data_IF_077156586186
#
_entry.id   IF_077156586186
#
_cell.length_a   1.000
_cell.length_b   1.000
_cell.length_c   1.000
_cell.angle_alpha   90.00
_cell.angle_beta   90.00
_cell.angle_gamma   90.00
#
_symmetry.space_group_name_H-M   'P 1'
#
loop_
_entity.id
_entity.type
_entity.pdbx_description
1 polymer ?
#
# COMPACT_ATOMS: atom_id res chain seq x y z
N UNK A 1 -41.70 16.25 -19.78
CA UNK A 1 -42.37 14.88 -20.02
C UNK A 1 -41.24 13.78 -20.34
N UNK A 2 -39.46 14.35 -20.74
CA UNK A 2 -38.57 13.59 -20.79
C UNK A 2 -37.63 12.69 -20.03
N UNK A 3 -37.76 13.37 -18.73
CA UNK A 3 -37.19 12.88 -17.29
C UNK A 3 -36.98 11.34 -17.44
N UNK A 4 -37.75 10.88 -17.75
CA UNK A 4 -38.01 9.50 -17.34
C UNK A 4 -37.98 8.38 -18.19
N UNK A 5 -36.91 8.89 -19.40
CA UNK A 5 -36.99 7.88 -20.28
C UNK A 5 -35.46 7.93 -20.56
N UNK A 6 -34.64 8.43 -19.65
CA UNK A 6 -32.80 8.23 -20.37
C UNK A 6 -32.31 7.34 -18.66
N UNK A 7 -32.87 7.43 -17.83
CA UNK A 7 -32.34 6.55 -16.62
C UNK A 7 -32.02 5.50 -17.39
N UNK A 8 -32.89 4.66 -17.43
CA UNK A 8 -33.05 3.33 -18.02
C UNK A 8 -31.75 3.21 -19.00
N UNK A 9 -31.61 3.62 -20.06
CA UNK A 9 -30.57 3.81 -20.96
C UNK A 9 -28.89 3.88 -20.31
N UNK A 10 -29.13 4.84 -19.00
CA UNK A 10 -27.67 4.90 -18.50
C UNK A 10 -27.44 3.90 -17.41
N UNK A 11 -28.15 3.09 -17.03
CA UNK A 11 -28.05 1.87 -16.13
C UNK A 11 -27.98 0.96 -17.02
N UNK A 12 -28.55 0.81 -18.39
CA UNK A 12 -28.39 -0.41 -19.05
C UNK A 12 -26.64 -0.27 -20.08
N UNK A 13 -26.43 1.20 -20.43
CA UNK A 13 -25.15 1.46 -20.59
C UNK A 13 -24.06 1.19 -19.93
N UNK A 14 -23.70 1.54 -18.49
CA UNK A 14 -22.41 0.82 -17.67
C UNK A 14 -22.69 -0.72 -17.51
N UNK A 15 -23.86 -1.63 -17.26
CA UNK A 15 -23.95 -2.78 -17.43
C UNK A 15 -23.74 -3.17 -18.59
N UNK A 16 -23.76 -2.84 -19.79
CA UNK A 16 -23.19 -3.56 -20.92
C UNK A 16 -21.56 -3.03 -21.06
N UNK A 17 -21.31 -1.97 -20.14
CA UNK A 17 -19.74 -1.90 -20.24
C UNK A 17 -18.73 -2.86 -19.64
N UNK A 18 -19.82 -3.44 -18.41
CA UNK A 18 -18.88 -4.28 -17.38
C UNK A 18 -19.49 -5.43 -18.09
N UNK A 19 -20.52 -5.89 -19.39
CA UNK A 19 -20.35 -7.52 -19.35
C UNK A 19 -19.42 -7.34 -20.48
N UNK A 20 -18.79 -6.75 -21.25
CA UNK A 20 -17.98 -6.57 -22.10
C UNK A 20 -16.83 -6.27 -21.60
N UNK A 21 -16.25 -5.83 -20.36
CA UNK A 21 -15.22 -5.67 -19.81
C UNK A 21 -15.13 -7.19 -19.31
N UNK A 22 -15.91 -7.71 -18.78
CA UNK A 22 -15.43 -9.42 -18.69
C UNK A 22 -15.66 -10.45 -19.59
N UNK A 23 -15.74 -9.68 -20.99
CA UNK A 23 -15.41 -10.77 -21.88
C UNK A 23 -14.13 -10.71 -21.63
N UNK A 24 -13.56 -9.42 -22.19
CA UNK A 24 -12.22 -9.07 -22.36
C UNK A 24 -11.18 -8.99 -21.10
N UNK A 25 -11.48 -9.22 -20.20
CA UNK A 25 -10.43 -9.17 -19.03
C UNK A 25 -10.47 -10.39 -18.08
N UNK A 26 -9.47 -11.18 -17.94
CA UNK A 26 -9.91 -11.95 -17.11
C UNK A 26 -10.16 -12.08 -16.00
N UNK A 27 -11.11 -12.94 -14.79
CA UNK A 27 -11.67 -12.75 -13.86
C UNK A 27 -11.51 -12.43 -12.97
N UNK A 28 -9.96 -12.44 -12.84
CA UNK A 28 -9.37 -11.69 -11.83
C UNK A 28 -9.02 -9.93 -11.73
N UNK A 29 -8.51 -9.74 -13.13
CA UNK A 29 -8.84 -8.12 -13.33
C UNK A 29 -9.82 -7.60 -13.04
N UNK A 30 -11.23 -8.41 -13.97
CA UNK A 30 -12.56 -7.34 -13.99
C UNK A 30 -12.77 -7.26 -12.41
N UNK A 31 -12.33 -8.90 -10.89
CA UNK A 31 -12.74 -8.42 -9.93
C UNK A 31 -11.98 -7.41 -9.14
N UNK A 32 -10.79 -7.04 -10.01
CA UNK A 32 -9.73 -5.93 -9.45
C UNK A 32 -10.07 -4.51 -9.46
N UNK A 33 -10.59 -4.55 -11.10
CA UNK A 33 -10.33 -3.25 -11.27
C UNK A 33 -11.57 -2.80 -11.85
N UNK A 34 -12.73 -3.74 -12.47
CA UNK A 34 -13.84 -3.18 -13.11
C UNK A 34 -14.78 -3.20 -11.59
N UNK A 35 -15.08 -4.37 -11.14
CA UNK A 35 -16.13 -4.81 -9.87
C UNK A 35 -16.32 -3.15 -9.08
N UNK A 36 -15.05 -2.62 -8.43
CA UNK A 36 -14.85 -2.27 -7.48
C UNK A 36 -15.23 -0.88 -8.01
N UNK A 37 -15.91 -0.69 -8.85
CA UNK A 37 -16.21 0.75 -9.49
C UNK A 37 -17.54 1.18 -9.44
N UNK A 38 -17.61 2.52 -9.20
CA UNK A 38 -19.43 3.09 -9.05
C UNK A 38 -19.61 3.73 -9.92
N UNK A 39 -20.83 3.96 -10.36
CA UNK A 39 -21.04 4.90 -12.19
C UNK A 39 -22.05 5.50 -11.45
N UNK A 40 -21.90 6.81 -11.21
CA UNK A 40 -22.69 7.75 -11.04
C UNK A 40 -23.54 8.69 -12.68
N UNK A 41 -24.56 8.95 -12.98
CA UNK A 41 -24.62 10.03 -13.92
C UNK A 41 -25.65 11.15 -13.57
N UNK A 42 -25.43 12.29 -14.32
CA UNK A 42 -26.08 13.63 -14.07
C UNK A 42 -26.34 14.15 -15.40
N UNK A 43 -27.50 14.52 -15.81
CA UNK A 43 -28.16 14.79 -17.50
C UNK A 43 -27.15 15.03 -18.58
N UNK A 44 -25.73 15.13 -18.50
CA UNK A 44 -25.10 15.41 -19.26
C UNK A 44 -23.66 14.91 -18.80
N UNK A 45 -23.21 14.31 -18.48
CA UNK A 45 -22.14 14.29 -17.51
C UNK A 45 -22.08 12.47 -16.91
N UNK A 46 -21.18 11.78 -17.11
CA UNK A 46 -20.77 10.14 -16.64
C UNK A 46 -19.84 10.39 -15.63
N UNK A 47 -20.18 9.96 -14.20
CA UNK A 47 -19.25 9.90 -13.37
C UNK A 47 -18.63 8.58 -12.93
N UNK A 48 -17.16 8.14 -13.40
CA UNK A 48 -17.00 6.61 -12.73
C UNK A 48 -15.65 6.84 -11.35
N UNK A 49 -16.77 6.12 -10.42
CA UNK A 49 -16.02 6.21 -8.99
C UNK A 49 -15.27 5.19 -9.02
N UNK A 50 -13.82 5.34 -8.60
CA UNK A 50 -12.88 4.59 -8.29
C UNK A 50 -12.64 4.66 -6.64
N UNK A 51 -12.46 3.12 -6.15
CA UNK A 51 -12.34 3.30 -4.76
C UNK A 51 -10.69 3.69 -4.68
N UNK A 52 -9.94 4.21 -5.20
CA UNK A 52 -9.00 4.51 -4.81
C UNK A 52 -7.99 5.61 -5.82
N UNK A 53 -7.11 6.72 -6.02
CA UNK A 53 -6.32 7.18 -6.80
C UNK A 53 -5.53 6.61 -7.80
N UNK A 54 -5.35 5.15 -7.21
CA UNK A 54 -4.55 4.02 -8.28
C UNK A 54 -5.71 3.38 -9.24
N UNK A 55 -6.80 3.30 -8.53
CA UNK A 55 -7.60 2.59 -9.41
C UNK A 55 -8.05 3.20 -10.52
N UNK A 56 -8.50 4.35 -10.01
CA UNK A 56 -8.89 6.02 -11.24
C UNK A 56 -7.59 5.58 -12.04
N UNK A 57 -6.57 6.00 -11.89
CA UNK A 57 -5.54 6.24 -12.84
C UNK A 57 -5.44 4.97 -13.95
N UNK A 58 -5.56 4.04 -13.71
CA UNK A 58 -5.25 2.39 -13.95
C UNK A 58 -6.55 2.44 -14.83
N UNK A 59 -7.51 2.42 -14.43
CA UNK A 59 -9.12 2.71 -15.45
C UNK A 59 -8.52 3.46 -16.46
N UNK A 60 -8.48 4.42 -16.13
CA UNK A 60 -8.35 5.87 -16.88
C UNK A 60 -7.35 5.35 -17.85
N UNK A 61 -6.07 5.03 -18.10
CA UNK A 61 -5.24 4.76 -18.80
C UNK A 61 -5.67 3.92 -19.85
N UNK A 62 -5.97 3.02 -19.44
CA UNK A 62 -6.27 1.28 -20.05
C UNK A 62 -7.98 1.41 -20.50
N UNK A 63 -8.78 2.28 -20.09
CA UNK A 63 -10.46 2.31 -20.59
C UNK A 63 -10.82 3.00 -20.52
N UNK A 64 -10.75 4.41 -20.87
CA UNK A 64 -11.25 5.81 -20.65
C UNK A 64 -11.46 5.86 -22.61
N UNK A 65 -10.58 5.57 -23.30
CA UNK A 65 -10.91 6.12 -24.57
C UNK A 65 -11.92 4.69 -25.23
N UNK A 66 -11.96 2.81 -24.30
CA UNK A 66 -12.80 2.44 -24.61
C UNK A 66 -14.41 3.16 -24.36
N UNK A 67 -14.42 3.11 -22.90
CA UNK A 67 -15.84 4.29 -22.64
C UNK A 67 -16.06 5.02 -23.13
N UNK A 68 -15.26 5.88 -23.52
CA UNK A 68 -15.89 6.86 -24.14
C UNK A 68 -16.45 7.27 -25.94
N UNK A 69 -15.97 5.97 -26.01
CA UNK A 69 -16.51 5.45 -27.95
C UNK A 69 -17.68 4.40 -27.22
N UNK A 70 -17.66 3.70 -26.15
CA UNK A 70 -19.33 2.90 -25.95
C UNK A 70 -20.05 4.02 -25.32
N UNK A 71 -19.98 5.09 -25.05
CA UNK A 71 -20.76 6.11 -24.20
C UNK A 71 -20.85 7.03 -25.85
N UNK A 72 -20.23 6.89 -26.88
CA UNK A 72 -20.79 8.23 -27.72
C UNK A 72 -21.76 7.45 -28.83
N UNK A 73 -21.34 6.12 -28.79
CA UNK A 73 -22.35 4.61 -29.61
C UNK A 73 -23.34 4.91 -28.99
N UNK A 74 -23.88 4.88 -27.24
CA UNK A 74 -25.35 4.13 -26.64
C UNK A 74 -25.93 5.80 -25.87
N UNK A 75 -25.19 7.22 -25.90
CA UNK A 75 -25.65 8.04 -24.96
C UNK A 75 -25.15 9.13 -25.83
N UNK A 76 -25.43 9.79 -27.10
CA UNK A 76 -25.05 10.90 -27.77
C UNK A 76 -25.02 12.12 -27.25
N UNK A 77 -25.98 12.48 -26.16
CA UNK A 77 -26.21 13.30 -25.25
C UNK A 77 -24.96 13.59 -24.43
N UNK A 78 -24.00 12.80 -23.63
CA UNK A 78 -22.97 12.99 -23.16
C UNK A 78 -22.11 13.36 -23.53
N UNK A 79 -22.02 14.49 -23.02
CA UNK A 79 -20.70 15.39 -23.03
C UNK A 79 -19.36 15.00 -22.63
N UNK A 80 -19.13 14.20 -21.49
CA UNK A 80 -18.32 14.41 -20.32
C UNK A 80 -18.09 13.00 -19.57
N UNK A 81 -16.64 12.85 -19.79
CA UNK A 81 -16.70 11.50 -18.87
C UNK A 81 -15.63 12.06 -18.03
N UNK A 82 -15.91 11.60 -16.75
CA UNK A 82 -15.47 11.85 -15.67
C UNK A 82 -15.12 11.07 -14.85
N UNK A 83 -13.56 10.84 -14.55
CA UNK A 83 -12.95 9.71 -13.37
C UNK A 83 -12.55 10.18 -12.34
N UNK A 84 -13.22 10.18 -11.03
CA UNK A 84 -13.34 10.47 -9.74
C UNK A 84 -12.99 9.06 -8.80
N UNK A 85 -12.63 9.71 -7.53
CA UNK A 85 -12.51 8.68 -6.15
C UNK A 85 -13.60 9.14 -5.16
N UNK A 86 -13.93 7.98 -5.32
CA UNK A 86 -15.55 7.97 -4.30
C UNK A 86 -15.25 8.28 -2.95
N UNK A 87 -15.84 9.80 -2.62
CA UNK A 87 -15.62 10.39 -1.02
C UNK A 87 -16.40 9.29 -0.37
N UNK A 88 -15.38 8.77 1.10
CA UNK A 88 -15.52 8.15 1.95
C UNK A 88 -16.66 8.85 2.73
N UNK A 89 -17.87 8.74 2.81
CA UNK A 89 -19.04 9.09 3.79
C UNK A 89 -18.00 8.83 5.05
N UNK A 90 -17.17 10.15 5.61
CA UNK A 90 -17.31 9.90 7.26
C UNK A 90 -18.44 9.45 7.74
N UNK A 91 -18.75 8.26 8.09
CA UNK A 91 -19.35 7.83 9.04
C UNK A 91 -19.28 7.16 10.30
N UNK A 92 -18.98 8.53 11.69
CA UNK A 92 -18.49 7.83 12.69
C UNK A 92 -16.62 7.84 13.00
N UNK A 93 -16.70 9.37 13.02
CA UNK A 93 -15.53 9.16 13.97
C UNK A 93 -16.34 10.67 15.03
N UNK A 94 -16.00 10.62 16.70
CA UNK A 94 -16.15 11.61 17.31
C UNK A 94 -15.70 12.81 17.37
N UNK A 95 -16.24 13.77 16.78
CA UNK A 95 -14.92 14.97 17.30
C UNK A 95 -14.32 15.24 18.65
N UNK A 96 -13.62 15.23 18.77
CA UNK A 96 -12.89 15.79 19.41
C UNK A 96 -12.09 17.10 19.22
N UNK A 97 -12.49 17.78 18.81
CA UNK A 97 -12.03 19.21 19.03
C UNK A 97 -11.30 19.45 20.51
N UNK A 98 -10.13 20.18 20.59
CA UNK A 98 -9.60 21.06 20.99
C UNK A 98 -9.26 20.78 22.30
N UNK A 99 -7.25 20.03 22.65
CA UNK A 99 -6.95 20.65 23.85
C UNK A 99 -5.60 20.13 23.51
N UNK A 100 -4.76 21.37 22.89
CA UNK A 100 -3.75 21.15 22.84
C UNK A 100 -3.16 22.57 22.22
N UNK A 101 -3.30 23.56 23.59
CA UNK A 101 -2.64 24.86 23.93
C UNK A 101 -1.93 25.25 25.11
N UNK A 102 -1.00 24.47 25.61
CA UNK A 102 -0.12 24.77 26.17
C UNK A 102 1.48 23.85 26.39
N UNK A 103 2.23 25.15 25.86
CA UNK A 103 3.58 24.74 25.68
C UNK A 103 4.20 24.41 27.06
N UNK A 104 4.67 22.90 27.26
CA UNK A 104 6.22 23.62 28.33
C UNK A 104 7.40 23.21 28.08
N UNK A 105 7.88 24.64 28.21
CA UNK A 105 9.20 24.64 27.90
C UNK A 105 9.43 23.53 28.74
N UNK A 106 10.61 22.72 28.40
CA UNK A 106 11.34 22.74 29.50
C UNK A 106 12.96 22.82 28.68
N UNK A 107 14.49 23.50 29.46
CA UNK A 107 15.59 23.20 28.68
C UNK A 107 16.50 22.21 29.12
N UNK A 108 17.34 22.21 28.52
CA UNK A 108 18.50 20.62 28.85
C UNK A 108 19.74 21.46 29.99
N UNK A 109 19.95 20.25 30.54
CA UNK A 109 20.97 20.21 31.14
C UNK A 109 22.01 19.72 30.02
N UNK A 110 23.58 20.53 29.60
CA UNK A 110 24.87 19.69 28.88
C UNK A 110 25.21 18.85 30.13
N UNK A 111 25.89 17.80 29.69
CA UNK A 111 26.96 16.93 30.35
C UNK A 111 27.32 15.95 29.35
N UNK A 112 28.42 16.23 28.75
CA UNK A 112 29.36 15.50 27.76
C UNK A 112 29.92 14.20 29.23
N UNK A 113 30.36 13.41 28.67
CA UNK A 113 31.50 12.24 29.36
C UNK A 113 31.49 11.10 28.11
N UNK A 114 32.24 10.40 28.23
CA UNK A 114 33.64 9.86 27.28
C UNK A 114 33.10 8.33 27.68
N UNK A 115 33.25 7.40 26.51
CA UNK A 115 33.34 5.87 26.57
C UNK A 115 34.54 5.36 27.79
N UNK A 116 33.97 3.94 27.64
CA UNK A 116 34.66 3.00 27.11
C UNK A 116 34.17 1.79 26.39
N UNK A 117 34.78 1.38 25.73
CA UNK A 117 34.59 0.00 25.27
C UNK A 117 34.97 -1.20 26.25
N UNK A 118 34.04 -2.30 26.36
CA UNK A 118 34.26 -3.64 26.78
C UNK A 118 34.02 -4.90 25.88
N UNK A 119 34.56 -5.58 25.41
CA UNK A 119 33.73 -6.77 24.86
C UNK A 119 33.27 -7.95 25.92
N UNK A 120 32.33 -8.42 25.41
CA UNK A 120 32.06 -10.18 26.18
C UNK A 120 31.39 -10.48 25.55
N UNK A 121 32.10 -11.71 24.79
CA UNK A 121 31.92 -13.01 24.09
C UNK A 121 30.62 -13.58 24.99
N UNK A 122 29.45 -13.78 24.47
CA UNK A 122 28.60 -14.91 25.16
C UNK A 122 27.92 -15.59 23.67
N UNK A 123 28.28 -17.13 23.51
CA UNK A 123 28.04 -17.46 22.53
C UNK A 123 26.12 -18.07 23.16
N UNK A 124 24.72 -17.97 22.42
CA UNK A 124 23.97 -18.95 21.89
C UNK A 124 23.21 -18.09 20.97
N UNK A 125 22.79 -18.77 19.61
CA UNK A 125 21.49 -18.93 18.71
C UNK A 125 21.88 -19.24 17.58
N UNK A 126 21.64 -20.41 17.35
CA UNK A 126 22.25 -21.21 15.95
C UNK A 126 20.92 -21.11 15.19
N UNK A 127 19.57 -20.72 16.08
CA UNK A 127 18.64 -20.76 15.22
C UNK A 127 18.03 -19.13 14.21
N UNK A 128 18.53 -18.40 15.08
CA UNK A 128 18.20 -16.96 15.06
C UNK A 128 18.85 -16.43 13.60
N UNK A 129 19.86 -17.39 13.28
CA UNK A 129 20.78 -16.56 11.59
C UNK A 129 19.81 -17.29 10.63
N UNK A 130 19.59 -18.42 10.83
CA UNK A 130 18.46 -19.15 9.47
C UNK A 130 17.47 -18.20 9.24
N UNK A 131 16.74 -17.91 10.18
CA UNK A 131 15.50 -17.28 10.27
C UNK A 131 15.21 -15.56 10.08
N UNK A 132 16.61 -15.18 10.35
CA UNK A 132 16.67 -13.57 10.07
C UNK A 132 17.16 -13.99 8.25
N UNK A 133 18.12 -14.59 7.55
CA UNK A 133 17.81 -14.35 6.69
C UNK A 133 17.03 -14.91 5.34
N UNK A 134 15.79 -15.87 6.01
CA UNK A 134 14.42 -15.77 5.42
C UNK A 134 13.71 -14.69 5.14
N UNK A 135 13.53 -13.67 6.36
CA UNK A 135 12.39 -12.73 6.38
C UNK A 135 13.60 -11.13 5.70
N UNK A 136 14.84 -11.28 5.65
CA UNK A 136 15.53 -10.59 5.08
C UNK A 136 15.60 -9.03 5.79
N UNK A 137 15.48 -9.05 7.27
CA UNK A 137 15.64 -8.41 8.20
C UNK A 137 17.28 -8.56 8.61
N UNK A 138 17.64 -7.04 9.23
CA UNK A 138 18.64 -6.76 9.69
C UNK A 138 18.38 -6.93 11.31
N UNK A 139 18.53 -7.26 11.87
CA UNK A 139 18.28 -7.60 13.56
C UNK A 139 18.73 -6.86 14.89
N UNK A 140 19.58 -5.52 13.70
CA UNK A 140 20.38 -4.88 14.56
C UNK A 140 19.28 -3.28 14.47
N UNK A 141 18.40 -3.80 13.62
CA UNK A 141 17.22 -2.15 13.66
C UNK A 141 16.42 -2.61 14.40
N UNK A 142 16.29 -2.10 15.19
CA UNK A 142 15.74 -1.87 16.78
C UNK A 142 15.36 -0.89 16.61
N UNK A 143 13.90 -0.33 17.79
CA UNK A 143 13.52 0.87 18.13
C UNK A 143 14.02 1.18 19.38
N UNK A 144 14.74 0.52 20.05
CA UNK A 144 15.65 0.57 20.94
C UNK A 144 16.87 1.45 19.89
N UNK A 145 17.46 1.10 19.32
CA UNK A 145 19.08 1.82 18.63
C UNK A 145 18.33 2.48 17.66
N UNK A 146 16.93 3.05 17.62
CA UNK A 146 16.72 3.54 16.63
C UNK A 146 16.67 5.75 17.27
N UNK A 147 17.54 6.48 16.57
CA UNK A 147 17.60 7.52 16.88
C UNK A 147 16.43 8.35 16.80
N UNK A 148 15.88 8.67 17.45
CA UNK A 148 14.35 9.46 17.41
C UNK A 148 14.79 11.09 17.83
N UNK A 149 14.25 11.88 16.67
CA UNK A 149 14.62 13.35 16.79
C UNK A 149 13.02 14.16 16.18
N UNK A 150 13.30 15.34 16.29
CA UNK A 150 11.94 16.13 15.76
C UNK A 150 11.39 16.18 14.44
N UNK A 151 12.72 15.87 13.34
CA UNK A 151 11.95 15.36 11.71
C UNK A 151 11.53 13.84 11.62
N UNK A 152 11.28 12.98 12.92
CA UNK A 152 11.01 11.26 13.09
C UNK A 152 10.43 10.88 13.78
N UNK A 153 10.04 11.91 14.98
CA UNK A 153 9.36 11.40 15.92
C UNK A 153 7.85 11.03 15.50
N UNK A 154 7.49 11.54 14.79
CA UNK A 154 5.92 11.32 14.56
C UNK A 154 5.92 9.74 13.62
N UNK A 155 6.68 9.72 13.08
CA UNK A 155 6.94 8.13 11.77
C UNK A 155 7.51 7.19 13.14
N UNK A 156 7.95 7.38 14.09
CA UNK A 156 8.58 6.64 15.03
C UNK A 156 7.40 6.14 15.43
N UNK A 157 6.01 7.10 16.31
CA UNK A 157 5.20 6.73 16.79
C UNK A 157 4.70 5.70 15.68
N UNK A 158 4.08 6.24 14.58
CA UNK A 158 3.29 5.43 13.67
C UNK A 158 3.60 3.98 13.39
N UNK A 159 5.09 3.90 13.90
CA UNK A 159 5.63 2.58 13.25
C UNK A 159 5.31 1.71 14.63
N UNK A 160 5.56 2.48 15.83
CA UNK A 160 5.65 1.52 16.92
C UNK A 160 3.87 1.12 17.57
N UNK A 161 3.09 2.14 16.85
CA UNK A 161 1.55 1.66 16.80
C UNK A 161 1.02 0.07 15.94
N UNK A 162 1.85 0.84 14.80
CA UNK A 162 1.67 -0.43 13.86
C UNK A 162 2.00 -2.03 14.20
N UNK A 163 3.46 -1.50 14.80
CA UNK A 163 4.38 -2.94 15.21
C UNK A 163 3.43 -3.78 16.23
N UNK A 164 2.67 -2.93 17.09
CA UNK A 164 1.87 -3.62 18.60
C UNK A 164 0.59 -3.62 17.81
N UNK A 165 -0.17 -3.76 17.08
CA UNK A 165 -1.24 -4.01 16.68
C UNK A 165 -1.51 -4.01 14.59
N UNK A 166 -0.67 -4.60 14.17
CA UNK A 166 -0.92 -4.86 12.71
C UNK A 166 -2.03 -5.20 12.52
N UNK A 167 -2.18 -4.80 11.10
CA UNK A 167 -3.22 -5.12 10.08
C UNK A 167 -4.54 -3.92 10.63
N UNK A 168 -4.53 -3.04 11.82
CA UNK A 168 -5.55 -2.52 12.62
C UNK A 168 -5.25 -0.97 12.79
N UNK A 169 -4.01 -0.57 12.40
CA UNK A 169 -3.65 0.35 12.44
C UNK A 169 -2.85 0.86 11.20
N UNK A 170 -3.23 2.24 10.60
CA UNK A 170 -2.29 2.51 9.49
C UNK A 170 -1.94 1.29 8.58
N UNK A 171 -2.77 0.82 8.27
CA UNK A 171 -2.96 -0.56 6.75
C UNK A 171 -3.26 0.14 5.51
N UNK A 172 -1.93 0.75 4.52
CA UNK A 172 -0.93 0.40 4.40
C UNK A 172 -0.28 1.19 5.04
N UNK A 173 0.75 1.81 5.89
CA UNK A 173 1.47 2.18 6.21
C UNK A 173 2.90 3.02 5.03
N UNK A 174 2.83 3.98 4.69
CA UNK A 174 3.35 4.43 3.86
C UNK A 174 4.53 5.73 4.73
N UNK A 175 5.78 5.41 4.55
CA UNK A 175 6.92 5.96 5.10
C UNK A 175 7.61 6.65 4.08
N UNK A 176 7.72 8.04 3.94
CA UNK A 176 8.83 9.34 3.07
C UNK A 176 9.40 10.12 3.97
N UNK A 177 10.31 10.69 2.90
CA UNK A 177 11.10 12.18 3.78
C UNK A 177 12.48 11.98 2.79
N UNK A 178 12.93 13.11 3.26
CA UNK A 178 14.48 13.06 3.28
C UNK A 178 15.43 11.88 3.41
N UNK A 179 16.74 12.35 2.89
CA UNK A 179 17.70 10.96 2.96
C UNK A 179 18.14 11.24 4.63
N UNK A 180 18.50 9.94 4.93
CA UNK A 180 19.34 10.04 6.47
C UNK A 180 18.39 10.15 7.68
N UNK A 181 17.01 10.33 7.45
CA UNK A 181 16.11 9.73 8.33
C UNK A 181 15.82 8.72 8.97
N UNK A 182 16.24 7.70 8.73
CA UNK A 182 16.37 6.51 9.56
C UNK A 182 15.01 5.47 8.74
N UNK A 183 14.67 6.02 7.74
CA UNK A 183 13.00 5.29 7.38
C UNK A 183 13.31 3.90 7.01
N UNK A 184 14.62 3.21 6.24
CA UNK A 184 14.67 2.09 6.27
C UNK A 184 15.33 1.29 7.34
N UNK A 185 15.57 1.63 8.80
CA UNK A 185 15.75 1.26 10.00
C UNK A 185 14.62 1.43 10.69
N UNK A 186 13.89 2.36 10.69
CA UNK A 186 12.38 2.20 10.98
C UNK A 186 11.29 0.98 10.40
N UNK A 187 11.30 1.29 9.33
CA UNK A 187 10.55 -0.09 8.58
C UNK A 187 10.87 -2.02 9.05
N UNK A 188 11.97 -1.86 9.18
CA UNK A 188 13.01 -3.06 9.52
C UNK A 188 12.36 -3.25 11.28
N UNK A 189 12.80 -2.05 12.12
CA UNK A 189 12.35 -1.73 13.78
C UNK A 189 11.11 -2.51 13.63
N UNK A 190 10.05 -2.41 12.95
CA UNK A 190 8.44 -3.07 12.48
C UNK A 190 8.62 -4.37 12.76
N UNK A 191 9.41 -4.89 11.78
CA UNK A 191 10.01 -6.59 11.44
C UNK A 191 10.22 -6.91 12.19
N UNK A 192 11.17 -6.72 12.73
CA UNK A 192 11.97 -6.81 14.11
C UNK A 192 11.26 -7.30 15.23
N UNK A 193 10.41 -6.38 15.50
CA UNK A 193 9.23 -6.27 16.89
C UNK A 193 8.52 -7.09 16.64
N UNK A 194 7.66 -6.98 15.44
CA UNK A 194 6.97 -8.01 15.08
C UNK A 194 6.75 -9.62 15.16
N UNK A 195 8.33 -9.72 15.09
CA UNK A 195 9.24 -11.04 14.85
C UNK A 195 9.27 -11.41 16.16
N UNK A 196 9.76 -10.41 17.41
CA UNK A 196 9.62 -10.97 19.11
C UNK A 196 8.59 -11.35 19.08
N UNK A 197 7.27 -10.59 19.18
CA UNK A 197 6.34 -10.77 19.65
C UNK A 197 5.63 -12.01 19.50
N UNK A 198 5.52 -12.50 17.87
CA UNK A 198 5.63 -13.17 17.30
C UNK A 198 5.81 -13.91 16.58
N UNK A 199 6.51 -15.16 17.32
CA UNK A 199 8.14 -15.53 15.88
C UNK A 199 7.22 -16.60 15.17
N UNK A 200 6.16 -17.16 14.71
CA UNK A 200 5.89 -17.51 13.72
C UNK A 200 5.27 -16.92 12.84
N UNK A 201 4.99 -15.50 13.06
CA UNK A 201 5.03 -14.34 11.73
C UNK A 201 5.71 -14.71 10.95
N UNK A 202 4.99 -14.63 9.69
CA UNK A 202 5.45 -14.61 8.15
C UNK A 202 5.92 -13.31 8.02
N UNK A 203 7.02 -12.99 8.19
CA UNK A 203 7.71 -11.78 7.67
C UNK A 203 8.29 -11.44 6.13
N UNK A 204 8.17 -10.47 5.38
CA UNK A 204 9.18 -10.35 4.58
C UNK A 204 9.66 -8.99 3.98
N UNK A 205 11.27 -9.03 4.26
CA UNK A 205 11.29 -7.49 3.83
C UNK A 205 11.96 -7.37 2.63
N UNK A 206 11.81 -6.88 1.85
CA UNK A 206 12.70 -6.71 0.46
C UNK A 206 12.96 -5.20 0.04
N UNK A 207 13.91 -5.36 -1.16
CA UNK A 207 13.63 -3.96 -2.10
C UNK A 207 12.91 -4.28 -3.09
N UNK A 208 11.80 -3.12 -3.81
CA UNK A 208 11.41 -3.24 -4.70
C UNK A 208 11.76 -4.37 -5.69
N UNK A 209 13.34 -4.09 -6.15
CA UNK A 209 14.08 -4.65 -7.04
C UNK A 209 13.72 -5.85 -7.28
N UNK A 210 14.05 -6.38 -6.10
CA UNK A 210 13.93 -7.85 -5.65
C UNK A 210 13.06 -8.53 -5.98
N UNK A 211 11.36 -8.10 -5.65
CA UNK A 211 10.11 -8.08 -5.81
C UNK A 211 9.80 -8.08 -7.52
N UNK A 212 10.65 -6.92 -8.58
CA UNK A 212 10.41 -6.88 -9.79
C UNK A 212 11.81 -8.67 -10.10
N UNK A 213 12.83 -8.43 -9.54
CA UNK A 213 13.11 -9.92 -10.45
C UNK A 213 12.27 -11.39 -10.03
N UNK A 214 11.96 -11.44 -8.16
CA UNK A 214 11.12 -12.46 -8.24
C UNK A 214 9.80 -12.77 -8.86
N UNK A 215 9.04 -11.91 -10.06
CA UNK A 215 8.14 -11.98 -10.66
C UNK A 215 8.78 -12.29 -11.63
N UNK A 216 9.66 -11.88 -12.18
CA UNK A 216 10.44 -12.25 -13.87
C UNK A 216 10.78 -13.67 -13.58
N UNK A 217 11.39 -13.95 -12.25
CA UNK A 217 11.56 -15.47 -12.37
C UNK A 217 10.51 -16.08 -12.30
N UNK A 218 9.32 -16.29 -11.85
CA UNK A 218 8.15 -16.45 -11.73
C UNK A 218 7.33 -17.16 -13.17
N UNK A 219 7.78 -16.06 -13.91
CA UNK A 219 7.33 -16.26 -15.20
C UNK A 219 7.94 -16.93 -15.92
N UNK A 220 9.19 -16.75 -15.77
CA UNK A 220 10.12 -17.50 -16.82
C UNK A 220 10.13 -19.04 -16.21
N UNK A 221 10.31 -19.67 -15.03
CA UNK A 221 9.96 -20.90 -14.40
C UNK A 221 8.88 -21.45 -14.29
N UNK A 222 7.84 -20.94 -15.28
CA UNK A 222 6.19 -21.09 -14.84
C UNK A 222 6.02 -21.61 -13.55
N UNK A 223 6.29 -21.00 -12.64
CA UNK A 223 5.96 -21.12 -10.96
C UNK A 223 5.13 -19.93 -10.18
N UNK A 224 4.61 -18.96 -11.31
CA UNK A 224 3.94 -18.01 -10.71
C UNK A 224 2.50 -18.15 -9.43
N UNK A 225 2.53 -19.83 -9.50
CA UNK A 225 1.26 -20.00 -8.53
C UNK A 225 2.01 -20.13 -7.36
N UNK A 226 3.35 -20.78 -6.88
CA UNK A 226 3.95 -20.66 -6.21
C UNK A 226 4.63 -19.12 -5.22
N UNK A 227 4.68 -18.56 -6.48
CA UNK A 227 5.16 -17.21 -5.91
C UNK A 227 3.69 -16.22 -5.25
N UNK A 228 2.97 -16.48 -5.45
CA UNK A 228 1.37 -16.11 -5.21
C UNK A 228 1.16 -16.71 -3.75
N UNK A 229 1.43 -17.95 -3.81
CA UNK A 229 1.06 -18.99 -2.21
C UNK A 229 1.98 -17.74 -1.69
N UNK A 230 3.48 -17.63 -2.19
CA UNK A 230 4.41 -17.22 -1.08
C UNK A 230 4.14 -15.86 -0.62
N UNK A 231 3.84 -14.99 -1.10
CA UNK A 231 3.56 -13.51 -0.84
C UNK A 231 2.48 -13.36 -0.23
N UNK A 232 1.26 -14.07 -0.78
CA UNK A 232 -0.24 -13.94 -0.04
C UNK A 232 -0.48 -14.31 1.15
N UNK A 233 0.56 -15.70 1.73
CA UNK A 233 0.60 -16.24 3.07
C UNK A 233 1.34 -15.04 4.40
N UNK A 234 1.89 -14.02 3.72
CA UNK A 234 2.72 -13.36 5.13
C UNK A 234 1.74 -12.60 5.59
N UNK A 235 2.13 -12.20 6.68
CA UNK A 235 1.35 -11.43 8.17
C UNK A 235 1.92 -10.25 7.95
N UNK A 236 3.19 -10.11 7.44
CA UNK A 236 3.67 -8.55 7.60
C UNK A 236 4.82 -8.11 6.06
N UNK A 237 4.76 -7.79 4.98
CA UNK A 237 5.46 -7.49 4.11
C UNK A 237 5.61 -6.11 4.09
N UNK A 238 7.05 -5.64 3.69
CA UNK A 238 7.92 -4.52 3.77
C UNK A 238 8.53 -4.20 2.71
N UNK A 239 8.23 -3.50 1.98
CA UNK A 239 9.08 -3.03 0.65
C UNK A 239 9.47 -1.89 1.14
N UNK A 240 10.73 -1.72 0.67
CA UNK A 240 11.89 -0.55 0.19
C UNK A 240 11.35 -0.26 -1.09
N UNK A 241 11.84 0.98 -0.94
CA UNK A 241 12.53 1.95 -2.10
C UNK A 241 11.30 1.61 -3.35
N UNK A 242 9.91 1.47 -3.24
CA UNK A 242 9.01 1.46 -4.10
C UNK A 242 8.90 1.58 -5.43
N UNK A 243 9.53 2.99 -5.27
CA UNK A 243 9.29 3.87 -7.10
C UNK A 243 10.48 2.79 -7.92
N UNK A 244 11.28 1.95 -8.04
CA UNK A 244 11.17 1.06 -8.69
C UNK A 244 10.75 0.17 -9.58
N UNK A 245 9.37 0.35 -9.05
CA UNK A 245 8.11 -0.23 -9.68
C UNK A 245 7.76 0.40 -11.07
N UNK A 246 8.07 1.90 -10.97
CA UNK A 246 8.02 2.91 -12.07
C UNK A 246 8.17 2.43 -13.34
N UNK A 247 7.35 2.13 -14.14
CA UNK A 247 7.35 1.77 -15.82
C UNK A 247 7.21 0.36 -16.47
N UNK A 248 6.98 -0.86 -15.11
CA UNK A 248 7.18 -1.60 -14.72
C UNK A 248 5.75 -1.84 -14.48
N UNK A 249 4.65 -2.47 -15.55
CA UNK A 249 3.51 -2.77 -15.82
C UNK A 249 3.25 -4.15 -15.09
N UNK A 250 3.44 -4.85 -15.83
CA UNK A 250 3.35 -6.17 -14.63
C UNK A 250 3.94 -6.60 -13.55
N UNK A 251 4.94 -6.31 -13.21
CA UNK A 251 5.27 -6.25 -11.69
C UNK A 251 4.07 -5.32 -11.19
N UNK A 252 3.74 -4.05 -11.47
CA UNK A 252 2.90 -3.58 -10.70
C UNK A 252 1.33 -3.90 -10.40
N UNK A 253 1.20 -4.68 -11.76
CA UNK A 253 -0.02 -5.54 -11.29
C UNK A 253 -0.19 -6.88 -10.77
N UNK A 254 1.28 -7.43 -10.87
CA UNK A 254 1.29 -8.21 -10.05
C UNK A 254 1.04 -8.07 -7.93
N UNK A 255 1.65 -6.72 -7.81
CA UNK A 255 2.44 -6.34 -7.03
C UNK A 255 0.38 -6.08 -6.27
N UNK A 256 0.42 -5.40 -7.51
CA UNK A 256 -1.40 -5.10 -6.51
C UNK A 256 -2.23 -6.26 -6.46
N UNK A 257 -2.56 -6.95 -6.66
CA UNK A 257 -3.04 -8.41 -6.63
C UNK A 257 -2.64 -9.10 -5.00
N UNK A 258 -1.21 -9.23 -4.89
CA UNK A 258 -0.86 -9.53 -3.78
C UNK A 258 -1.05 -8.10 -2.28
N UNK A 259 -0.92 -7.17 -2.20
CA UNK A 259 -1.28 -6.05 -1.58
C UNK A 259 -2.88 -6.05 -1.76
N UNK A 260 -3.98 -6.29 -2.73
CA UNK A 260 -5.60 -6.07 -2.42
C UNK A 260 -5.49 -7.50 -1.36
N UNK A 261 -5.13 -8.77 -1.63
CA UNK A 261 -5.33 -9.84 -0.97
C UNK A 261 -4.67 -9.87 0.84
N UNK A 262 -3.75 -8.84 0.45
CA UNK A 262 -3.13 -8.84 1.89
C UNK A 262 -3.73 -7.98 2.90
N UNK A 263 -4.08 -6.98 2.48
CA UNK A 263 -5.34 -6.13 2.84
C UNK A 263 -6.34 -6.39 3.36
N UNK A 264 -7.11 -7.56 2.21
CA UNK A 264 -8.87 -8.04 2.61
C UNK A 264 -8.30 -9.00 3.75
N UNK A 265 -7.18 -9.81 3.74
CA UNK A 265 -6.76 -10.41 4.86
C UNK A 265 -6.37 -9.97 6.19
N UNK A 266 -6.37 -8.29 6.51
CA UNK A 266 -5.71 -7.64 7.22
C UNK A 266 -4.41 -8.10 7.62
N UNK A 267 -3.68 -8.04 6.82
CA UNK A 267 -2.54 -8.55 7.00
C UNK A 267 -1.33 -6.98 7.12
N UNK A 268 -0.41 -6.38 7.52
CA UNK A 268 0.07 -5.53 7.49
C UNK A 268 0.92 -5.69 6.34
N UNK A 269 0.95 -4.34 5.42
CA UNK A 269 1.97 -3.72 4.62
C UNK A 269 2.39 -2.49 4.92
N UNK A 270 3.84 -2.40 4.84
CA UNK A 270 4.36 -1.20 4.74
C UNK A 270 5.50 -1.26 3.87
N UNK A 271 5.38 0.21 3.00
CA UNK A 271 5.75 1.15 1.91
C UNK A 271 6.63 2.26 2.49
N UNK A 272 8.19 1.64 1.79
CA UNK A 272 8.93 3.01 1.86
C UNK A 272 8.98 3.84 0.77
N UNK A 273 8.92 5.03 0.67
CA UNK A 273 9.03 5.69 -1.03
C UNK A 273 10.27 6.63 -1.00
N UNK A 274 11.70 6.06 -1.52
CA UNK A 274 12.62 6.68 -1.45
C UNK A 274 12.93 8.19 -2.00
N UNK A 275 13.35 9.12 -2.09
CA UNK A 275 13.52 10.25 -3.41
C UNK A 275 13.56 9.36 -4.84
N UNK A 276 13.14 9.79 -5.79
CA UNK A 276 13.24 9.13 -7.09
C UNK A 276 13.72 10.51 -7.39
N UNK A 277 15.11 10.33 -7.78
CA UNK A 277 16.44 11.31 -8.29
C UNK A 277 15.48 11.54 -9.62
N UNK A 278 15.00 12.52 -10.01
CA UNK A 278 14.22 13.19 -11.36
C UNK A 278 15.58 13.89 -11.57
#
# INVERSE_FOLDING_TARGET
MLFRSILPLMENFWTHCLERFKKELSPQQYNTWIKPLKFEHDQHKIKILAPNKFVQQWVKDRFAQKIEVLAKEKLPEVTNIEFAIRAIKESILPKKEAVLSKALVITPPNNIAEAPSQDTNKKSAGGTLKEAKASGLNPHFTFESFVTGKANQLACAAAMQVAENPGKAYNPLFIYGGVGLGKTHLIQAIGNHLKHIQPDAKIKYLHAERYVSDVVKAYENKSFDAFKKNYHSLDLLLIDDIQFFAKKNRTQEEFFYAFNTLIENKKQIIIKIGRAHV
#
